data_IF_055763033460
#
_entry.id   IF_055763033460
#
_cell.length_a   1.000
_cell.length_b   1.000
_cell.length_c   1.000
_cell.angle_alpha   90.00
_cell.angle_beta   90.00
_cell.angle_gamma   90.00
#
_symmetry.space_group_name_H-M   'P 1'
#
loop_
_entity.id
_entity.type
_entity.pdbx_description
1 polymer ?
#
# COMPACT_ATOMS: atom_id res chain seq x y z
N UNK A 1 56.97 -25.87 19.62
CA UNK A 1 56.17 -27.09 19.00
C UNK A 1 54.49 -26.55 18.63
N UNK A 2 54.57 -25.75 17.54
CA UNK A 2 53.67 -25.42 17.01
C UNK A 2 52.57 -26.26 16.14
N UNK A 3 51.80 -26.77 17.06
CA UNK A 3 50.86 -27.82 15.98
C UNK A 3 50.24 -26.66 15.04
N UNK A 4 50.54 -27.95 13.67
CA UNK A 4 49.77 -27.59 12.43
C UNK A 4 48.53 -28.03 12.38
N UNK A 5 47.59 -27.68 12.52
CA UNK A 5 46.37 -27.89 12.15
C UNK A 5 45.95 -28.02 10.46
N UNK A 6 45.20 -29.00 10.09
CA UNK A 6 45.25 -29.46 8.97
C UNK A 6 44.74 -28.82 7.74
N UNK A 7 45.04 -28.40 6.31
CA UNK A 7 44.84 -27.66 5.72
C UNK A 7 43.31 -27.75 4.98
N UNK A 8 42.55 -28.98 5.61
CA UNK A 8 41.54 -29.55 4.62
C UNK A 8 40.26 -28.94 5.42
N UNK A 9 40.66 -28.67 6.17
CA UNK A 9 38.91 -28.19 7.02
C UNK A 9 39.16 -26.54 6.90
N UNK A 10 40.23 -25.69 6.74
CA UNK A 10 40.08 -24.21 5.81
C UNK A 10 38.97 -24.23 5.07
N UNK A 11 39.47 -25.52 3.82
CA UNK A 11 39.06 -25.09 2.82
C UNK A 11 37.56 -25.65 2.74
N UNK A 12 36.91 -26.65 3.36
CA UNK A 12 35.50 -26.95 3.26
C UNK A 12 34.94 -25.73 3.79
N UNK A 13 35.43 -25.43 4.97
CA UNK A 13 34.33 -24.38 5.49
C UNK A 13 34.74 -23.12 4.16
N UNK A 14 35.06 -22.79 4.03
CA UNK A 14 35.78 -21.21 2.60
C UNK A 14 34.39 -21.93 1.22
N UNK A 15 34.14 -23.39 1.14
CA UNK A 15 33.42 -23.60 0.17
C UNK A 15 32.49 -23.56 0.39
N UNK A 16 31.66 -23.96 2.04
CA UNK A 16 30.46 -23.32 2.41
C UNK A 16 30.08 -22.17 2.76
N UNK A 17 30.80 -21.45 3.02
CA UNK A 17 30.43 -19.90 3.07
C UNK A 17 30.33 -19.22 1.17
N UNK A 18 31.17 -19.31 0.42
CA UNK A 18 31.45 -19.46 -1.04
C UNK A 18 29.48 -19.62 -1.43
N UNK A 19 29.57 -20.66 -1.19
CA UNK A 19 28.75 -21.73 -1.70
C UNK A 19 26.96 -20.58 -0.85
N UNK A 20 27.13 -19.94 0.14
CA UNK A 20 25.63 -18.98 0.74
C UNK A 20 26.29 -18.26 0.44
N UNK A 21 27.35 -17.11 -0.19
CA UNK A 21 27.46 -16.08 -0.60
C UNK A 21 26.75 -16.07 -1.81
N UNK A 22 26.58 -16.92 -2.91
CA UNK A 22 26.21 -17.35 -3.88
C UNK A 22 24.90 -18.06 -4.40
N UNK A 23 24.11 -17.71 -3.33
CA UNK A 23 22.71 -18.20 -2.97
C UNK A 23 21.97 -16.70 -2.70
N UNK A 24 22.73 -16.03 -2.32
CA UNK A 24 22.61 -14.51 -2.14
C UNK A 24 22.63 -13.43 -3.14
N UNK A 25 23.71 -13.77 -4.30
CA UNK A 25 23.92 -13.09 -5.34
C UNK A 25 23.76 -13.37 -6.46
N UNK A 26 22.55 -12.91 -7.01
CA UNK A 26 21.88 -13.37 -8.80
C UNK A 26 20.55 -14.37 -9.00
N UNK A 27 19.39 -13.68 -9.13
CA UNK A 27 18.62 -14.11 -10.08
C UNK A 27 16.95 -14.82 -9.72
N UNK A 28 17.03 -15.60 -8.31
CA UNK A 28 16.20 -16.53 -7.73
C UNK A 28 15.04 -15.45 -6.69
N UNK A 29 15.29 -14.08 -6.53
CA UNK A 29 13.97 -13.58 -5.91
C UNK A 29 13.07 -13.14 -6.65
N UNK A 30 12.22 -13.63 -6.06
CA UNK A 30 10.81 -13.35 -6.91
C UNK A 30 10.76 -12.12 -6.98
N UNK A 31 10.81 -11.51 -8.14
CA UNK A 31 10.14 -10.09 -8.39
C UNK A 31 8.93 -10.08 -8.76
N UNK A 32 8.49 -9.21 -7.39
CA UNK A 32 7.40 -8.65 -7.43
C UNK A 32 7.34 -7.70 -6.59
N UNK A 33 5.60 -7.27 -6.56
CA UNK A 33 5.31 -5.67 -5.91
C UNK A 33 5.88 -5.05 -4.52
N UNK A 34 6.59 -6.17 -3.85
CA UNK A 34 6.34 -6.21 -2.44
C UNK A 34 8.50 -5.79 -2.38
N UNK A 35 8.81 -4.91 -1.48
CA UNK A 35 10.25 -4.61 -1.47
C UNK A 35 10.51 -4.14 -0.30
N UNK A 36 11.60 -4.00 0.47
CA UNK A 36 11.59 -3.14 2.26
C UNK A 36 12.25 -2.08 1.33
N UNK A 37 12.43 -1.00 2.03
CA UNK A 37 13.07 0.30 2.29
C UNK A 37 13.05 0.39 3.79
N UNK A 38 14.26 0.78 4.10
CA UNK A 38 14.93 1.04 5.25
C UNK A 38 14.15 3.21 5.41
N UNK A 39 13.93 3.63 4.32
CA UNK A 39 13.22 5.28 4.14
C UNK A 39 11.92 5.24 4.45
N UNK A 40 11.25 4.12 4.11
CA UNK A 40 10.27 4.38 4.04
C UNK A 40 9.73 3.80 5.86
N UNK A 41 10.52 2.53 6.35
CA UNK A 41 9.63 2.04 7.22
C UNK A 41 11.02 3.05 8.73
N UNK A 42 11.41 3.80 9.05
CA UNK A 42 12.09 5.13 9.27
C UNK A 42 10.83 5.97 9.57
N UNK A 43 11.00 6.82 8.07
CA UNK A 43 9.95 7.78 7.70
C UNK A 43 8.29 7.30 8.41
N UNK A 44 7.58 6.15 7.97
CA UNK A 44 6.18 6.09 8.75
C UNK A 44 6.56 6.01 10.03
N UNK A 45 7.48 5.40 10.96
CA UNK A 45 7.98 5.49 12.08
C UNK A 45 7.56 6.82 12.33
N UNK A 46 8.36 7.61 12.49
CA UNK A 46 8.62 8.93 12.53
C UNK A 46 7.05 9.77 12.54
N UNK A 47 6.63 9.39 11.59
CA UNK A 47 5.11 10.20 10.98
C UNK A 47 4.27 9.94 11.99
N UNK A 48 4.40 8.87 12.49
CA UNK A 48 3.50 8.70 13.03
C UNK A 48 3.70 9.12 14.64
N UNK A 49 4.57 8.86 15.12
CA UNK A 49 5.35 9.00 16.40
C UNK A 49 5.29 10.88 17.00
N UNK A 50 5.14 11.62 15.70
CA UNK A 50 5.36 13.05 15.49
C UNK A 50 3.78 13.44 16.43
N UNK A 51 2.92 12.63 15.82
CA UNK A 51 1.43 13.09 16.06
C UNK A 51 1.54 14.10 15.28
N UNK A 52 2.10 13.93 14.28
CA UNK A 52 1.36 15.55 12.86
C UNK A 52 0.26 15.82 12.73
N UNK A 53 -0.79 14.54 12.75
CA UNK A 53 -1.89 14.50 12.68
C UNK A 53 -2.86 13.64 13.07
N UNK A 54 -4.63 13.65 12.86
CA UNK A 54 -4.99 13.37 13.94
C UNK A 54 -5.01 11.78 13.55
N UNK A 55 -5.07 11.37 12.40
CA UNK A 55 -4.84 9.87 11.62
C UNK A 55 -3.69 9.26 11.93
N UNK A 56 -2.53 9.95 13.29
CA UNK A 56 -1.46 9.17 13.39
C UNK A 56 -1.42 8.68 14.47
N UNK A 57 -1.06 7.02 14.14
CA UNK A 57 -1.38 5.94 15.03
C UNK A 57 -0.23 6.39 16.40
N UNK A 58 -1.11 6.24 18.06
CA UNK A 58 -0.29 6.84 18.91
C UNK A 58 0.73 5.48 19.29
N UNK A 59 0.59 4.35 19.05
CA UNK A 59 1.20 2.92 19.73
C UNK A 59 2.45 3.54 18.81
N UNK A 60 3.13 4.18 17.95
CA UNK A 60 4.67 4.32 17.53
C UNK A 60 4.82 5.67 18.93
N UNK A 61 4.26 6.37 18.86
CA UNK A 61 4.90 7.31 20.40
C UNK A 61 5.05 6.11 21.44
N UNK A 62 3.89 6.01 21.66
CA UNK A 62 4.07 4.80 22.98
C UNK A 62 5.30 3.97 23.06
N UNK A 63 5.24 3.43 22.30
CA UNK A 63 6.85 2.17 22.31
C UNK A 63 8.12 2.91 22.26
N UNK A 64 8.35 4.82 21.77
CA UNK A 64 9.40 5.20 21.75
C UNK A 64 9.45 6.00 23.00
N UNK A 65 8.40 6.47 23.70
CA UNK A 65 8.69 7.02 25.22
C UNK A 65 8.88 5.60 26.34
N UNK A 66 8.12 4.54 26.33
CA UNK A 66 8.44 2.88 27.09
C UNK A 66 9.74 2.78 26.25
N UNK A 67 10.55 2.60 25.37
CA UNK A 67 11.71 1.61 25.36
C UNK A 67 12.87 2.77 24.74
N UNK A 68 12.32 4.32 24.18
CA UNK A 68 13.69 4.64 23.94
C UNK A 68 13.88 5.85 24.74
N UNK A 69 13.06 6.09 25.85
CA UNK A 69 12.80 7.54 26.68
C UNK A 69 13.56 8.64 26.32
N UNK A 70 12.62 9.42 25.68
CA UNK A 70 12.74 10.58 25.01
C UNK A 70 13.11 11.74 26.02
N UNK A 71 14.10 12.61 25.14
CA UNK A 71 14.92 13.38 26.26
C UNK A 71 13.76 15.17 25.53
N UNK A 72 14.07 16.10 26.52
CA UNK A 72 13.36 17.05 26.02
C UNK A 72 13.82 17.64 24.23
N UNK A 73 15.11 17.63 24.23
CA UNK A 73 15.41 18.04 22.54
C UNK A 73 14.58 17.13 21.88
N UNK A 74 14.39 16.00 21.80
CA UNK A 74 13.96 15.50 21.26
C UNK A 74 12.26 14.90 20.77
N UNK A 75 11.60 15.75 21.93
CA UNK A 75 10.47 16.00 22.03
C UNK A 75 10.20 17.65 21.25
N UNK A 76 11.41 18.29 21.36
CA UNK A 76 11.40 19.50 20.58
C UNK A 76 11.34 19.44 19.01
N UNK A 77 12.27 18.27 18.89
CA UNK A 77 12.68 17.58 17.10
C UNK A 77 11.09 17.45 16.83
N UNK A 78 10.70 16.50 17.28
CA UNK A 78 9.54 16.43 17.08
C UNK A 78 8.21 16.89 16.66
N UNK A 79 7.93 18.03 17.81
CA UNK A 79 7.10 18.91 17.56
C UNK A 79 7.63 19.86 16.37
N UNK A 80 8.46 20.04 16.25
CA UNK A 80 8.76 20.83 14.80
C UNK A 80 8.71 20.04 13.43
N UNK A 81 9.16 18.57 13.42
CA UNK A 81 8.54 17.81 12.40
C UNK A 81 7.35 17.65 12.03
N UNK A 82 6.18 17.82 13.20
CA UNK A 82 4.96 17.16 13.20
C UNK A 82 4.27 18.92 11.93
N UNK A 83 5.10 19.83 12.86
CA UNK A 83 4.42 21.51 12.28
C UNK A 83 4.93 21.50 11.01
N UNK A 84 6.47 20.87 10.81
CA UNK A 84 7.00 21.00 9.03
C UNK A 84 5.87 19.79 8.38
N UNK A 85 6.02 18.74 8.50
CA UNK A 85 5.13 17.76 7.79
C UNK A 85 3.52 17.89 7.46
N UNK A 86 3.18 18.90 8.91
CA UNK A 86 1.27 19.61 8.40
C UNK A 86 1.59 20.30 7.37
N UNK A 87 2.44 21.53 7.33
CA UNK A 87 2.10 22.65 6.49
C UNK A 87 2.93 21.63 5.25
N UNK A 88 3.55 21.37 4.70
CA UNK A 88 4.22 20.41 3.62
C UNK A 88 3.02 19.73 3.30
N UNK A 89 2.20 19.40 3.79
CA UNK A 89 0.83 18.64 3.28
C UNK A 89 -0.04 19.32 3.05
N UNK A 90 -0.53 20.42 3.64
CA UNK A 90 -1.16 21.35 3.25
C UNK A 90 -1.05 22.10 1.80
N UNK A 91 0.52 22.18 1.79
CA UNK A 91 0.77 23.03 0.95
C UNK A 91 0.51 22.21 -0.53
N UNK A 92 0.52 20.64 -0.42
CA UNK A 92 0.32 19.91 -1.51
C UNK A 92 -0.26 19.67 -2.27
N UNK A 93 -0.31 19.60 -4.07
CA UNK A 93 -1.05 19.84 -4.78
C UNK A 93 -2.23 18.71 -5.18
N UNK A 94 -1.71 17.72 -3.90
CA UNK A 94 -2.58 16.88 -3.54
C UNK A 94 -4.22 17.03 -2.66
N UNK A 95 -4.04 18.11 -1.73
CA UNK A 95 -4.74 18.59 -0.87
C UNK A 95 -5.59 19.81 -1.68
N UNK A 96 -5.00 20.44 -2.63
CA UNK A 96 -5.99 21.01 -3.68
C UNK A 96 -6.60 20.61 -4.74
N UNK A 97 -5.99 19.33 -4.89
CA UNK A 97 -7.33 18.18 -6.14
C UNK A 97 -7.91 16.96 -5.14
N UNK A 98 -8.75 17.68 -3.89
CA UNK A 98 -9.17 16.77 -3.04
C UNK A 98 -10.29 17.27 -3.67
N UNK A 99 -11.58 16.22 -3.81
CA UNK A 99 -12.63 16.27 -4.77
C UNK A 99 -13.59 17.05 -3.40
N UNK A 100 -14.11 17.81 -3.72
CA UNK A 100 -15.02 18.69 -2.62
C UNK A 100 -16.25 17.65 -2.15
N UNK A 101 -16.77 16.78 -2.77
CA UNK A 101 -18.34 16.14 -2.54
C UNK A 101 -17.89 14.65 -3.54
N UNK A 102 -18.28 14.24 -2.30
CA UNK A 102 -18.76 12.85 -2.82
C UNK A 102 -18.40 11.84 -4.02
N UNK A 103 -16.89 11.47 -4.17
CA UNK A 103 -16.37 10.54 -5.29
C UNK A 103 -17.10 9.52 -5.11
N UNK A 104 -17.74 8.57 -5.79
CA UNK A 104 -17.80 7.46 -5.88
C UNK A 104 -16.74 6.06 -5.92
N UNK A 105 -15.69 6.55 -5.98
CA UNK A 105 -14.23 5.88 -5.54
C UNK A 105 -13.84 6.11 -4.37
N UNK A 106 -14.24 6.94 -3.39
CA UNK A 106 -14.09 7.73 -2.08
C UNK A 106 -12.93 8.47 -1.81
N UNK A 107 -13.12 9.35 -0.90
CA UNK A 107 -11.41 10.42 -0.83
C UNK A 107 -10.47 9.73 -0.92
N UNK A 108 -9.44 10.80 -1.32
CA UNK A 108 -8.11 10.43 -1.81
C UNK A 108 -6.97 10.02 -0.21
N UNK A 109 -6.55 9.36 -0.45
CA UNK A 109 -5.83 9.02 0.82
C UNK A 109 -5.15 9.79 1.51
N UNK A 110 -5.41 10.16 3.38
CA UNK A 110 -4.02 10.98 3.72
C UNK A 110 -2.83 10.50 3.66
N UNK A 111 -2.17 11.86 3.70
CA UNK A 111 -0.63 11.20 4.00
C UNK A 111 0.43 11.07 2.96
N UNK A 112 -0.37 11.54 1.73
CA UNK A 112 0.62 11.61 0.19
C UNK A 112 0.76 12.95 -0.07
N UNK A 113 2.33 12.73 -0.30
CA UNK A 113 2.30 14.32 -0.48
C UNK A 113 4.30 13.98 -0.85
N UNK A 114 4.61 15.41 -1.49
CA UNK A 114 6.13 15.27 -1.98
C UNK A 114 7.20 14.94 -0.83
N UNK A 115 6.76 14.92 0.31
CA UNK A 115 7.79 14.10 1.49
C UNK A 115 7.59 12.85 1.63
N UNK A 116 6.38 12.23 1.40
CA UNK A 116 6.20 11.04 1.70
C UNK A 116 6.37 9.68 0.40
N UNK A 117 6.51 10.38 -0.48
CA UNK A 117 6.67 9.94 -1.77
C UNK A 117 8.24 9.73 -2.40
N UNK A 118 9.05 11.11 -1.63
CA UNK A 118 10.75 10.81 -1.56
C UNK A 118 10.89 10.05 -0.73
N UNK A 119 10.42 9.62 0.35
CA UNK A 119 11.03 8.62 1.28
C UNK A 119 10.66 6.88 0.67
N UNK A 120 9.04 7.09 0.73
CA UNK A 120 8.81 5.22 -0.13
C UNK A 120 9.31 5.42 -1.29
N UNK A 121 10.22 6.42 -2.16
CA UNK A 121 10.81 6.01 -3.58
C UNK A 121 12.24 5.75 -3.19
N UNK A 122 12.60 6.02 -2.21
CA UNK A 122 14.15 5.56 -1.78
C UNK A 122 14.54 4.31 -0.93
N UNK A 123 16.19 3.95 -0.97
CA UNK A 123 16.26 3.06 -0.28
C UNK A 123 16.42 3.68 1.47
N UNK A 124 17.13 4.51 1.44
CA UNK A 124 17.91 5.09 2.23
C UNK A 124 17.28 6.50 2.78
N UNK A 125 17.35 6.92 3.96
CA UNK A 125 17.34 8.58 4.32
C UNK A 125 17.81 9.39 3.84
N UNK A 126 19.09 9.38 3.22
CA UNK A 126 20.40 9.81 2.80
C UNK A 126 19.77 10.00 1.23
N UNK A 127 19.39 8.96 0.12
CA UNK A 127 18.58 9.35 -1.14
C UNK A 127 17.43 9.73 -0.68
N UNK A 128 16.52 9.96 -0.11
CA UNK A 128 15.23 10.58 0.35
C UNK A 128 15.62 12.07 0.79
N UNK A 129 16.37 12.02 1.59
CA UNK A 129 16.79 13.91 1.73
C UNK A 129 17.37 14.55 0.32
N UNK A 130 18.61 13.98 -0.35
CA UNK A 130 18.93 14.27 -1.59
C UNK A 130 17.37 14.25 -2.72
N UNK A 131 16.79 13.52 -2.72
CA UNK A 131 15.40 13.45 -3.59
C UNK A 131 14.53 14.51 -3.30
N UNK A 132 14.30 15.11 -1.67
CA UNK A 132 13.64 16.45 -1.41
C UNK A 132 14.83 17.54 -2.09
N UNK A 133 15.75 17.74 -1.50
CA UNK A 133 16.83 18.53 -1.81
C UNK A 133 16.72 19.20 -3.63
N UNK A 134 16.53 18.02 -4.45
CA UNK A 134 16.14 18.06 -5.86
C UNK A 134 14.77 18.87 -6.13
N UNK A 135 13.78 18.14 -5.33
CA UNK A 135 12.48 18.65 -5.36
C UNK A 135 11.90 20.23 -5.23
N UNK A 136 13.42 20.81 -4.53
CA UNK A 136 13.06 22.28 -3.96
C UNK A 136 12.74 22.71 -3.04
N UNK A 137 12.84 21.47 -1.63
CA UNK A 137 12.86 21.64 -0.62
C UNK A 137 13.64 22.54 0.73
N UNK A 138 13.69 23.54 0.94
CA UNK A 138 14.90 24.35 1.72
C UNK A 138 15.99 23.75 2.17
N UNK A 139 17.02 24.12 1.97
CA UNK A 139 18.02 23.78 2.64
C UNK A 139 18.06 23.51 4.32
N UNK A 140 17.77 24.55 5.24
CA UNK A 140 17.37 24.88 6.69
C UNK A 140 16.32 23.59 7.22
N UNK A 141 15.51 23.27 5.80
CA UNK A 141 14.75 22.07 6.62
C UNK A 141 15.10 20.44 5.78
N UNK A 142 15.86 20.51 5.23
CA UNK A 142 16.72 19.41 5.00
C UNK A 142 18.12 19.39 5.79
N UNK A 143 18.41 20.09 6.79
CA UNK A 143 19.37 20.04 7.50
C UNK A 143 18.73 19.68 8.68
N UNK A 144 17.57 20.62 9.26
CA UNK A 144 16.68 19.85 10.09
C UNK A 144 16.36 18.50 10.19
N UNK A 145 15.87 17.85 8.75
CA UNK A 145 15.72 16.68 8.68
C UNK A 145 16.65 15.37 9.14
N UNK A 146 17.60 15.71 8.76
CA UNK A 146 19.19 15.29 8.94
C UNK A 146 19.46 15.11 10.02
N UNK A 147 19.41 16.32 11.44
CA UNK A 147 19.50 16.30 12.12
C UNK A 147 18.25 15.72 13.51
N UNK A 148 17.49 15.34 12.69
CA UNK A 148 16.45 14.52 13.15
C UNK A 148 16.38 13.36 13.23
N UNK A 149 16.38 12.81 11.59
CA UNK A 149 16.92 11.17 11.80
C UNK A 149 18.02 11.04 12.51
N UNK A 150 19.41 11.39 12.38
CA UNK A 150 20.39 11.55 13.73
C UNK A 150 20.11 10.91 14.81
N UNK A 151 19.43 12.16 15.49
CA UNK A 151 18.94 11.86 16.88
C UNK A 151 17.84 10.84 16.86
N UNK A 152 17.42 10.51 16.02
CA UNK A 152 16.90 9.35 16.39
C UNK A 152 16.82 8.02 16.03
N UNK A 153 17.78 7.57 15.09
CA UNK A 153 18.78 6.51 14.45
C UNK A 153 19.26 5.53 15.47
N UNK A 154 19.31 5.98 16.81
CA UNK A 154 19.99 5.19 18.20
C UNK A 154 18.59 4.46 18.40
N UNK A 155 17.56 5.16 18.80
CA UNK A 155 16.73 4.47 19.46
C UNK A 155 15.69 3.95 18.43
N UNK A 156 15.95 3.95 16.65
CA UNK A 156 15.06 3.02 15.89
C UNK A 156 15.57 2.00 15.73
N UNK A 157 17.07 2.35 15.63
CA UNK A 157 17.87 0.48 15.61
C UNK A 157 17.53 -0.66 15.92
N UNK A 158 16.90 -1.21 17.02
CA UNK A 158 16.10 -1.91 17.38
C UNK A 158 15.32 -2.33 16.63
N UNK A 159 13.97 -1.62 16.32
CA UNK A 159 13.14 -1.81 14.83
C UNK A 159 13.60 -2.40 14.06
N UNK A 160 14.31 -1.04 13.59
CA UNK A 160 14.66 -1.66 12.23
C UNK A 160 15.37 -2.84 11.88
N UNK A 161 16.28 -3.40 13.02
CA UNK A 161 16.44 -4.49 13.07
C UNK A 161 15.62 -5.66 12.72
N UNK A 162 14.64 -5.69 13.45
CA UNK A 162 13.33 -6.94 13.15
C UNK A 162 12.95 -6.48 11.94
N UNK A 163 12.94 -4.84 11.42
CA UNK A 163 12.33 -5.30 9.80
C UNK A 163 13.30 -5.68 8.77
N UNK A 164 14.63 -5.34 9.41
CA UNK A 164 15.39 -6.56 8.13
C UNK A 164 14.92 -8.37 8.01
N UNK A 165 13.56 -9.11 8.75
CA UNK A 165 12.95 -9.92 8.44
C UNK A 165 11.70 -9.69 7.53
N UNK A 166 11.12 -8.32 7.02
CA UNK A 166 10.61 -8.08 5.96
C UNK A 166 11.31 -9.07 4.94
N UNK A 167 12.48 -8.59 4.24
CA UNK A 167 13.43 -8.86 3.12
C UNK A 167 13.07 -10.24 2.67
N UNK A 168 13.42 -11.09 3.68
CA UNK A 168 13.02 -12.78 3.85
C UNK A 168 11.56 -12.86 3.41
N UNK A 169 11.02 -12.59 4.66
CA UNK A 169 9.52 -12.89 4.33
C UNK A 169 9.01 -12.04 2.51
N UNK A 170 9.38 -11.24 2.60
CA UNK A 170 8.91 -10.65 1.35
C UNK A 170 9.15 -11.47 0.17
N UNK A 171 9.84 -12.74 0.22
CA UNK A 171 10.50 -13.50 -1.06
C UNK A 171 8.82 -14.30 -0.98
N UNK A 172 9.00 -14.95 0.21
CA UNK A 172 7.24 -15.77 -0.37
C UNK A 172 6.18 -14.76 -0.36
N UNK A 173 6.19 -14.12 0.17
CA UNK A 173 4.98 -12.84 -0.49
C UNK A 173 4.97 -12.55 -1.57
N UNK A 174 5.57 -12.50 -2.55
CA UNK A 174 5.92 -12.21 -3.63
C UNK A 174 5.92 -13.18 -4.58
N UNK A 175 6.42 -14.64 -4.09
CA UNK A 175 5.91 -15.70 -4.93
C UNK A 175 4.50 -16.20 -4.82
N UNK A 176 3.65 -15.80 -3.40
CA UNK A 176 2.31 -16.39 -3.41
C UNK A 176 1.54 -15.34 -4.23
N UNK A 177 2.39 -14.06 -4.48
CA UNK A 177 1.19 -12.86 -4.93
C UNK A 177 1.03 -13.37 -6.39
N UNK A 178 2.49 -13.12 -6.85
CA UNK A 178 2.37 -14.18 -8.43
C UNK A 178 1.55 -15.26 -8.83
N UNK A 179 1.82 -16.58 -8.23
CA UNK A 179 1.22 -17.77 -8.32
C UNK A 179 0.10 -18.12 -7.60
N UNK A 180 -0.57 -17.25 -7.08
CA UNK A 180 -2.37 -16.95 -6.43
C UNK A 180 -3.15 -16.30 -7.48
N UNK A 181 -2.42 -15.61 -8.90
CA UNK A 181 -3.33 -15.18 -9.86
C UNK A 181 -3.73 -13.54 -9.65
N UNK A 182 -2.81 -12.82 -8.76
CA UNK A 182 -3.06 -11.43 -7.83
C UNK A 182 -2.25 -10.62 -8.25
N UNK A 183 -1.04 -10.98 -9.11
CA UNK A 183 -0.66 -10.39 -10.56
C UNK A 183 -1.45 -9.93 -11.11
N UNK A 184 -1.78 -10.74 -12.10
CA UNK A 184 -2.61 -10.69 -13.19
C UNK A 184 -4.03 -9.99 -13.15
N UNK A 185 -4.36 -10.14 -11.68
CA UNK A 185 -5.72 -9.52 -11.22
C UNK A 185 -5.69 -8.23 -11.64
N UNK A 186 -4.18 -7.83 -10.94
CA UNK A 186 -3.97 -6.70 -11.01
C UNK A 186 -3.37 -5.73 -12.31
N UNK A 187 -2.87 -6.48 -13.01
CA UNK A 187 -2.45 -6.49 -14.45
C UNK A 187 -3.63 -5.78 -15.22
N UNK A 188 -4.95 -6.80 -14.98
CA UNK A 188 -6.61 -6.25 -15.76
C UNK A 188 -6.99 -5.41 -15.02
N UNK A 189 -6.82 -4.90 -13.84
CA UNK A 189 -7.28 -4.15 -13.37
C UNK A 189 -6.95 -2.92 -13.69
N UNK A 190 -5.39 -2.81 -13.48
CA UNK A 190 -5.16 -1.54 -14.67
C UNK A 190 -5.23 -1.28 -15.67
N UNK A 191 -5.06 -2.50 -16.41
CA UNK A 191 -5.33 -2.18 -17.85
C UNK A 191 -6.97 -1.90 -18.21
N UNK A 192 -7.84 -2.05 -17.35
CA UNK A 192 -9.09 -1.56 -17.40
C UNK A 192 -9.70 -0.38 -17.18
N UNK A 193 -8.90 -0.04 -15.97
CA UNK A 193 -9.60 1.21 -15.28
C UNK A 193 -8.68 2.09 -15.72
N UNK A 194 -7.08 2.26 -16.01
CA UNK A 194 -6.16 3.58 -16.10
C UNK A 194 -6.00 3.14 -18.33
N UNK A 195 -6.69 2.34 -18.63
CA UNK A 195 -6.26 2.14 -20.02
C UNK A 195 -4.47 2.28 -20.52
N UNK A 196 -4.23 3.09 -21.28
CA UNK A 196 -2.94 3.65 -21.66
C UNK A 196 -1.78 3.83 -20.84
N UNK A 197 -2.78 4.52 -19.89
CA UNK A 197 -2.09 5.63 -18.61
C UNK A 197 -1.68 4.29 -17.56
N UNK A 198 -2.13 3.32 -17.39
CA UNK A 198 -2.30 2.41 -16.24
C UNK A 198 -0.80 1.52 -16.85
N UNK A 199 -0.09 1.68 -18.32
CA UNK A 199 1.17 1.04 -18.31
C UNK A 199 1.98 1.80 -18.08
N UNK A 200 2.34 3.54 -17.24
CA UNK A 200 3.31 3.60 -16.59
C UNK A 200 3.45 3.92 -15.16
N UNK A 201 1.51 3.68 -14.55
CA UNK A 201 1.25 3.25 -13.31
C UNK A 201 1.85 2.03 -12.48
N UNK A 202 2.68 2.27 -11.56
CA UNK A 202 3.10 1.09 -10.98
C UNK A 202 3.05 1.14 -9.60
N UNK A 203 2.70 0.06 -9.09
CA UNK A 203 2.07 -0.26 -7.63
C UNK A 203 3.84 -0.14 -6.73
N UNK A 204 3.94 -0.10 -6.08
CA UNK A 204 4.93 -0.56 -5.07
C UNK A 204 4.16 -1.26 -3.52
N UNK A 205 4.64 -2.07 -3.29
CA UNK A 205 3.89 -2.58 -1.62
C UNK A 205 4.96 -2.24 -0.87
N UNK A 206 5.48 -1.57 0.65
CA UNK A 206 6.49 -1.43 1.19
C UNK A 206 5.62 -2.14 2.80
N UNK A 207 5.87 -3.02 3.04
CA UNK A 207 6.32 -3.26 4.59
C UNK A 207 7.05 -2.47 5.48
N UNK A 208 6.12 -1.89 6.53
CA UNK A 208 7.16 -0.96 7.36
C UNK A 208 6.34 -1.55 8.58
N UNK A 209 7.47 -1.57 9.69
CA UNK A 209 7.26 -1.96 11.28
C UNK A 209 6.23 -1.21 11.74
N UNK A 210 5.58 -1.99 12.09
CA UNK A 210 4.29 -1.56 13.35
C UNK A 210 4.38 -2.19 14.49
N UNK A 211 3.97 -1.67 15.42
CA UNK A 211 3.46 -2.21 17.16
C UNK A 211 2.94 -3.57 17.00
N UNK A 212 3.57 -4.86 17.65
CA UNK A 212 2.28 -6.07 17.82
C UNK A 212 1.18 -5.95 18.09
N UNK A 213 0.76 -4.43 19.35
CA UNK A 213 -0.23 -4.22 19.89
C UNK A 213 -1.38 -3.37 19.14
N UNK A 214 -1.15 -3.39 17.20
CA UNK A 214 -2.28 -2.89 16.54
C UNK A 214 -2.40 -3.77 15.84
N UNK A 215 -3.42 -3.82 15.10
CA UNK A 215 -3.83 -4.48 14.45
C UNK A 215 -3.52 -4.42 12.81
N UNK A 216 -2.61 -5.57 11.89
CA UNK A 216 -1.66 -5.23 11.05
C UNK A 216 -2.92 -4.31 9.85
N UNK A 217 -2.55 -3.47 8.97
CA UNK A 217 -3.23 -2.65 8.10
C UNK A 217 -2.70 -2.15 7.29
N UNK A 218 -3.19 -1.99 6.00
CA UNK A 218 -2.53 -1.50 4.80
C UNK A 218 -3.82 -0.05 3.95
N UNK A 219 -2.67 1.34 4.15
CA UNK A 219 -2.74 2.18 3.53
C UNK A 219 -2.49 2.16 2.10
N UNK A 220 -3.02 3.45 1.80
CA UNK A 220 -2.66 3.98 0.12
C UNK A 220 -1.85 4.77 0.64
N UNK A 221 -0.81 4.96 -0.31
CA UNK A 221 -0.26 6.38 -0.35
C UNK A 221 0.36 6.70 -1.94
N UNK A 222 -0.16 7.31 -2.65
CA UNK A 222 -0.39 7.38 -3.73
C UNK A 222 -0.44 5.98 -4.76
N UNK A 223 1.00 6.04 -5.34
CA UNK A 223 1.10 4.75 -6.21
C UNK A 223 1.99 3.92 -5.21
N UNK A 224 2.04 4.21 -3.92
CA UNK A 224 2.42 3.22 -2.83
C UNK A 224 1.45 2.48 -2.19
N UNK A 225 1.71 0.79 -1.46
CA UNK A 225 0.82 0.75 -0.51
C UNK A 225 1.89 0.71 0.93
N UNK A 226 1.41 0.98 2.00
CA UNK A 226 1.93 1.13 2.98
C UNK A 226 1.52 -0.20 4.00
N UNK A 227 2.03 -1.30 4.57
CA UNK A 227 1.86 -2.61 4.90
C UNK A 227 2.55 -2.46 6.52
N UNK A 228 1.65 -2.10 7.31
CA UNK A 228 1.88 -1.81 8.33
C UNK A 228 1.86 -3.53 9.27
N UNK A 229 2.80 -4.23 9.37
CA UNK A 229 2.83 -4.91 10.21
C UNK A 229 4.34 -5.20 11.00
N UNK A 230 3.75 -5.70 11.89
CA UNK A 230 4.78 -6.21 13.21
C UNK A 230 5.76 -7.03 12.66
N UNK A 231 7.01 -7.16 11.93
CA UNK A 231 7.67 -7.97 11.42
C UNK A 231 7.89 -9.65 12.22
N UNK A 232 7.65 -9.64 13.67
CA UNK A 232 8.11 -10.43 14.57
C UNK A 232 6.57 -11.85 14.16
N UNK A 233 5.94 -10.92 14.90
CA UNK A 233 4.37 -11.63 15.01
C UNK A 233 3.36 -11.75 13.83
N UNK A 234 3.58 -11.24 12.87
CA UNK A 234 2.47 -10.64 12.30
C UNK A 234 2.22 -10.90 10.73
N UNK A 235 3.40 -11.30 10.17
CA UNK A 235 4.18 -11.42 8.64
C UNK A 235 3.98 -13.23 8.62
N UNK A 236 3.52 -13.67 9.54
CA UNK A 236 3.09 -15.57 8.82
C UNK A 236 1.95 -15.64 8.00
N UNK A 237 0.83 -15.00 7.90
CA UNK A 237 -0.71 -14.69 7.18
C UNK A 237 -0.90 -13.42 7.03
N UNK A 238 -0.61 -12.69 5.91
CA UNK A 238 -0.89 -11.51 5.09
C UNK A 238 -1.78 -12.09 4.82
N UNK A 239 -2.82 -11.00 4.90
CA UNK A 239 -4.08 -10.42 4.52
C UNK A 239 -3.78 -10.46 2.78
N UNK A 240 -3.37 -11.21 1.84
CA UNK A 240 -3.17 -10.69 0.55
C UNK A 240 -4.88 -10.40 -0.53
N UNK A 241 -6.01 -10.73 0.77
CA UNK A 241 -7.39 -10.77 0.00
C UNK A 241 -7.24 -9.01 -0.01
N UNK A 242 -7.66 -8.68 1.15
CA UNK A 242 -7.22 -7.37 1.64
C UNK A 242 -6.15 -6.49 1.24
N UNK A 243 -5.08 -6.60 0.98
CA UNK A 243 -3.94 -6.14 0.59
C UNK A 243 -4.26 -6.27 -0.93
N UNK A 244 -4.58 -7.13 -1.97
CA UNK A 244 -5.25 -6.52 -3.62
C UNK A 244 -7.00 -5.70 -3.36
N UNK A 245 -7.44 -6.13 -2.78
CA UNK A 245 -8.84 -5.00 -2.36
C UNK A 245 -8.28 -3.66 -2.11
N UNK A 246 -7.02 -3.05 -1.35
CA UNK A 246 -6.61 -1.58 -1.26
C UNK A 246 -5.73 -1.65 -2.52
N UNK A 247 -4.45 -2.51 -3.25
CA UNK A 247 -4.15 -2.16 -4.42
C UNK A 247 -5.22 -1.74 -5.57
N UNK A 248 -5.93 -2.66 -5.95
CA UNK A 248 -7.58 -1.75 -7.06
C UNK A 248 -8.61 -0.64 -6.35
N UNK A 249 -8.49 -0.29 -5.27
CA UNK A 249 -8.48 1.02 -4.53
C UNK A 249 -8.03 2.11 -5.18
N UNK A 250 -6.53 1.80 -4.99
CA UNK A 250 -5.27 2.78 -5.11
C UNK A 250 -5.25 2.88 -7.05
N UNK A 251 -5.35 1.75 -7.94
CA UNK A 251 -5.70 2.32 -9.30
C UNK A 251 -6.84 2.90 -9.52
N UNK A 252 -8.16 2.90 -8.66
CA UNK A 252 -9.23 4.20 -8.75
C UNK A 252 -8.54 4.98 -8.15
N UNK A 253 -7.72 5.49 -7.69
CA UNK A 253 -7.35 6.83 -6.91
C UNK A 253 -6.29 7.08 -8.21
N UNK A 254 -5.74 6.46 -8.96
CA UNK A 254 -5.15 6.89 -10.00
C UNK A 254 -5.42 6.99 -10.94
N UNK A 255 -7.15 7.47 -11.30
CA UNK A 255 -7.64 7.99 -12.39
C UNK A 255 -7.15 9.48 -12.51
N UNK A 256 -7.76 10.24 -13.05
CA UNK A 256 -7.76 11.95 -13.70
C UNK A 256 -8.63 11.86 -12.82
N UNK A 257 -8.96 13.59 -11.61
CA UNK A 257 -9.63 14.13 -10.93
C UNK A 257 -10.89 13.79 -11.85
N UNK A 258 -10.81 14.53 -13.07
CA UNK A 258 -11.86 14.99 -14.11
C UNK A 258 -12.77 14.20 -14.42
N UNK A 259 -11.76 12.49 -14.82
CA UNK A 259 -11.92 11.86 -15.09
C UNK A 259 -13.60 10.95 -14.07
N UNK A 260 -12.94 11.26 -12.88
CA UNK A 260 -13.57 10.53 -11.56
C UNK A 260 -14.87 11.17 -11.34
N UNK A 261 -14.78 12.86 -11.62
CA UNK A 261 -16.15 13.11 -10.98
C UNK A 261 -16.60 13.16 -12.15
N UNK A 262 -16.49 12.93 -13.69
CA UNK A 262 -17.66 12.85 -13.92
C UNK A 262 -18.00 11.36 -14.51
N UNK A 263 -17.48 10.28 -14.16
CA UNK A 263 -17.63 9.03 -13.64
C UNK A 263 -18.48 8.71 -12.65
N UNK A 264 -18.22 9.21 -11.36
CA UNK A 264 -19.23 9.65 -10.39
C UNK A 264 -20.42 10.45 -10.22
N UNK A 265 -20.61 11.73 -11.16
CA UNK A 265 -21.59 12.08 -11.52
C UNK A 265 -22.70 11.60 -12.53
N UNK A 266 -22.28 10.67 -13.69
CA UNK A 266 -23.05 10.26 -14.20
C UNK A 266 -23.39 8.22 -13.36
N UNK A 267 -22.72 8.22 -12.44
CA UNK A 267 -23.25 7.05 -10.99
C UNK A 267 -24.33 7.19 -10.58
N UNK A 268 -24.47 8.35 -10.05
CA UNK A 268 -25.47 9.09 -9.03
C UNK A 268 -27.03 9.50 -9.95
N UNK A 269 -26.76 9.85 -11.16
CA UNK A 269 -27.81 9.50 -12.32
C UNK A 269 -29.05 8.49 -11.56
N UNK A 270 -28.26 7.49 -11.48
CA UNK A 270 -29.06 6.36 -11.74
C UNK A 270 -29.30 5.84 -9.88
N UNK A 271 -28.26 5.85 -9.17
CA UNK A 271 -28.05 5.60 -7.87
C UNK A 271 -27.15 6.29 -6.56
N UNK A 272 -28.22 7.27 -6.30
CA UNK A 272 -27.43 8.40 -5.90
C UNK A 272 -27.37 7.67 -4.24
N UNK A 273 -26.12 7.84 -3.45
CA UNK A 273 -26.18 7.63 -1.91
C UNK A 273 -25.99 5.96 -1.36
N UNK A 274 -25.46 5.43 -2.75
CA UNK A 274 -24.48 3.93 -2.64
C UNK A 274 -23.41 4.40 -2.72
N UNK A 275 -22.65 5.32 -2.84
CA UNK A 275 -21.07 5.54 -3.80
C UNK A 275 -20.01 4.42 -2.55
N UNK A 276 -20.32 4.33 -0.91
CA UNK A 276 -19.30 3.79 -0.72
C UNK A 276 -20.07 2.02 -0.96
N UNK A 277 -20.77 1.72 -1.30
CA UNK A 277 -21.09 0.33 -1.53
C UNK A 277 -20.57 -0.37 -2.95
N UNK A 278 -20.62 0.93 -3.98
CA UNK A 278 -20.20 0.53 -5.00
C UNK A 278 -18.53 0.42 -5.02
N UNK A 279 -17.87 1.25 -4.14
CA UNK A 279 -15.91 1.60 -3.82
C UNK A 279 -16.39 0.05 -3.45
N UNK A 280 -16.43 -0.25 -2.39
CA UNK A 280 -16.73 -1.73 -1.78
C UNK A 280 -16.71 -2.96 -2.59
N UNK A 281 -17.55 -2.92 -3.39
CA UNK A 281 -18.13 -4.20 -4.55
C UNK A 281 -17.14 -4.14 -5.21
N UNK A 282 -16.24 -3.05 -5.87
CA UNK A 282 -15.58 -2.77 -6.88
C UNK A 282 -14.46 -3.66 -6.25
N UNK A 283 -14.03 -3.02 -5.24
CA UNK A 283 -12.63 -3.64 -4.42
C UNK A 283 -12.62 -5.28 -4.51
N UNK A 284 -14.23 -6.26 -4.02
CA UNK A 284 -14.45 -7.40 -3.99
C UNK A 284 -14.49 -8.00 -5.24
N UNK A 285 -14.91 -6.92 -6.33
CA UNK A 285 -15.09 -7.96 -7.49
C UNK A 285 -13.52 -7.99 -8.42
N UNK A 286 -12.94 -7.10 -8.35
CA UNK A 286 -11.69 -6.90 -8.89
C UNK A 286 -10.72 -7.52 -7.69
N UNK A 287 -10.47 -7.58 -6.17
CA UNK A 287 -9.94 -7.43 -5.27
C UNK A 287 -9.35 -9.16 -4.19
N UNK A 288 -11.24 -9.76 -4.57
CA UNK A 288 -11.22 -10.79 -4.82
C UNK A 288 -11.57 -12.16 -5.70
N UNK A 289 -13.13 -11.75 -5.85
CA UNK A 289 -13.06 -12.76 -6.61
C UNK A 289 -12.63 -12.77 -8.44
N UNK A 290 -12.24 -11.44 -8.91
CA UNK A 290 -11.09 -12.07 -10.23
C UNK A 290 -10.21 -12.41 -10.33
N UNK A 291 -9.09 -12.82 -8.84
CA UNK A 291 -7.80 -13.74 -8.97
C UNK A 291 -7.88 -14.96 -8.41
N UNK A 292 -9.37 -15.55 -7.60
CA UNK A 292 -9.96 -16.63 -7.65
C UNK A 292 -10.32 -17.45 -9.39
N UNK A 293 -10.94 -16.36 -9.73
CA UNK A 293 -11.57 -17.19 -11.19
C UNK A 293 -10.36 -16.80 -12.16
N UNK A 294 -9.20 -15.95 -11.95
CA UNK A 294 -8.17 -16.49 -13.22
C UNK A 294 -7.60 -17.88 -12.73
N UNK A 295 -7.20 -17.98 -11.51
CA UNK A 295 -6.64 -19.69 -10.87
C UNK A 295 -7.26 -20.44 -11.21
N UNK A 296 -8.43 -20.61 -11.27
CA UNK A 296 -9.51 -21.82 -11.12
C UNK A 296 -10.00 -22.13 -12.31
N UNK A 297 -10.65 -20.77 -13.17
CA UNK A 297 -11.03 -20.92 -13.68
C UNK A 297 -12.51 -21.60 -13.97
N UNK A 298 -12.69 -21.55 -12.84
CA UNK A 298 -14.42 -22.07 -12.77
C UNK A 298 -15.62 -20.89 -12.48
N UNK A 299 -16.72 -21.45 -13.11
CA UNK A 299 -18.25 -21.10 -12.91
C UNK A 299 -18.21 -19.98 -11.91
N UNK A 300 -18.39 -18.90 -11.66
CA UNK A 300 -18.20 -18.03 -10.83
C UNK A 300 -19.37 -18.41 -9.76
N UNK A 301 -19.01 -18.45 -8.26
CA UNK A 301 -20.16 -19.41 -7.43
C UNK A 301 -21.21 -17.97 -6.80
N UNK A 302 -22.51 -17.76 -7.41
CA UNK A 302 -23.63 -17.16 -6.65
C UNK A 302 -23.93 -17.20 -5.15
N UNK A 303 -23.40 -18.79 -4.34
CA UNK A 303 -24.06 -19.04 -3.27
C UNK A 303 -23.00 -18.71 -2.52
N UNK A 304 -21.54 -17.92 -2.89
CA UNK A 304 -20.02 -17.85 -1.96
C UNK A 304 -20.35 -16.22 -1.60
N UNK A 305 -20.21 -16.34 -0.38
CA UNK A 305 -20.33 -14.94 0.60
C UNK A 305 -19.05 -13.92 0.37
N UNK A 306 -18.78 -12.97 -0.14
CA UNK A 306 -17.44 -12.05 -0.21
C UNK A 306 -17.36 -10.84 0.37
N UNK A 307 -18.80 -10.88 1.58
CA UNK A 307 -19.01 -9.48 2.09
C UNK A 307 -19.94 -9.78 3.40
N UNK A 308 -19.65 -9.25 4.74
CA UNK A 308 -20.66 -9.39 5.45
C UNK A 308 -21.79 -8.59 5.21
N UNK A 309 -21.81 -6.89 4.12
CA UNK A 309 -23.08 -6.40 4.14
C UNK A 309 -23.93 -7.19 3.01
N UNK A 310 -24.52 -7.95 2.51
CA UNK A 310 -25.46 -8.03 1.86
C UNK A 310 -25.57 -7.30 0.95
N UNK A 311 -25.98 -6.54 0.87
CA UNK A 311 -26.00 -5.60 -0.35
C UNK A 311 -25.09 -5.63 -1.23
N UNK A 312 -23.84 -5.11 -0.84
CA UNK A 312 -22.52 -5.05 -1.46
C UNK A 312 -21.91 -6.51 -1.84
N UNK A 313 -22.30 -7.59 -0.63
CA UNK A 313 -22.36 -9.07 -1.13
C UNK A 313 -22.88 -9.18 -2.81
N UNK A 314 -24.47 -9.00 -2.57
CA UNK A 314 -24.61 -8.69 -3.93
C UNK A 314 -24.94 -8.15 -4.92
N UNK A 315 -24.17 -6.97 -5.01
CA UNK A 315 -23.28 -5.90 -5.83
C UNK A 315 -22.55 -6.49 -7.14
N UNK A 316 -21.58 -6.59 -5.24
CA UNK A 316 -20.22 -7.12 -6.30
C UNK A 316 -20.36 -8.62 -7.05
N UNK A 317 -21.58 -9.57 -7.02
CA UNK A 317 -21.67 -10.18 -7.92
C UNK A 317 -22.27 -10.19 -9.13
N UNK A 318 -22.94 -8.74 -9.06
CA UNK A 318 -23.94 -8.49 -10.39
C UNK A 318 -22.58 -7.36 -11.43
N UNK A 319 -21.77 -6.91 -10.15
CA UNK A 319 -20.83 -6.57 -11.02
C UNK A 319 -19.86 -7.51 -12.18
N UNK A 320 -19.40 -8.27 -11.45
CA UNK A 320 -18.81 -9.26 -11.58
C UNK A 320 -18.80 -9.96 -12.95
N UNK A 321 -19.44 -10.41 -13.86
CA UNK A 321 -20.29 -11.21 -14.94
C UNK A 321 -19.88 -9.17 -15.68
N UNK A 322 -19.91 -8.32 -15.41
CA UNK A 322 -20.09 -7.27 -16.65
C UNK A 322 -18.55 -6.48 -16.59
N UNK A 323 -18.11 -6.80 -15.32
CA UNK A 323 -16.49 -6.53 -15.21
C UNK A 323 -15.87 -7.63 -16.77
N UNK A 324 -16.01 -8.82 -16.17
CA UNK A 324 -15.11 -10.22 -16.59
C UNK A 324 -15.55 -10.10 -18.27
N UNK A 325 -16.87 -9.77 -18.74
CA UNK A 325 -16.90 -9.33 -20.36
C UNK A 325 -16.40 -8.05 -21.13
N UNK A 326 -16.41 -7.37 -19.97
CA UNK A 326 -15.98 -5.72 -20.28
C UNK A 326 -14.22 -5.92 -20.22
N UNK A 327 -13.57 -6.70 -19.52
CA UNK A 327 -12.04 -6.82 -20.17
C UNK A 327 -11.77 -8.04 -20.73
N UNK A 328 -12.91 -9.57 -21.01
CA UNK A 328 -12.78 -9.89 -22.26
C UNK A 328 -12.42 -9.19 -23.18
N UNK A 329 -13.53 -8.44 -23.81
CA UNK A 329 -13.95 -7.90 -24.95
C UNK A 329 -13.04 -6.88 -24.79
N UNK A 330 -11.73 -6.38 -24.19
CA UNK A 330 -10.97 -5.62 -24.54
C UNK A 330 -11.06 -3.85 -24.03
N UNK A 331 -12.22 -3.93 -23.73
CA UNK A 331 -13.29 -2.58 -22.85
C UNK A 331 -12.11 -2.21 -22.12
N UNK A 332 -13.03 -0.60 -22.03
CA UNK A 332 -12.36 0.30 -20.81
C UNK A 332 -13.19 0.69 -19.65
N UNK A 333 -12.82 0.95 -19.30
CA UNK A 333 -13.82 1.54 -17.04
C UNK A 333 -13.93 3.17 -17.93
N UNK A 334 -15.22 3.17 -18.63
CA UNK A 334 -16.07 3.88 -19.20
C UNK A 334 -17.23 4.50 -18.83
N UNK A 335 -18.10 5.60 -19.43
CA UNK A 335 -19.63 6.07 -19.25
C UNK A 335 -19.95 4.81 -18.95
N UNK A 336 -20.29 4.21 -20.42
CA UNK A 336 -20.70 2.51 -20.52
C UNK A 336 -20.77 1.82 -19.44
N UNK A 337 -19.76 1.41 -19.39
CA UNK A 337 -19.63 0.75 -17.95
C UNK A 337 -20.02 1.39 -16.69
N UNK A 338 -20.30 2.41 -16.35
CA UNK A 338 -20.76 3.37 -15.14
C UNK A 338 -22.43 3.44 -15.32
N UNK A 339 -22.68 3.11 -16.58
CA UNK A 339 -24.55 3.25 -16.65
C UNK A 339 -24.65 2.08 -16.19
N UNK A 340 -24.11 1.01 -16.79
CA UNK A 340 -24.95 -0.35 -16.17
C UNK A 340 -24.46 -0.60 -14.87
N UNK A 341 -23.30 0.05 -14.35
CA UNK A 341 -23.18 -0.21 -13.00
C UNK A 341 -24.22 0.60 -12.24
N UNK A 342 -24.41 1.35 -12.68
CA UNK A 342 -25.66 2.53 -11.17
C UNK A 342 -26.77 1.99 -12.00
N UNK A 343 -27.01 1.24 -12.93
CA UNK A 343 -28.29 0.82 -13.54
C UNK A 343 -28.91 -0.53 -12.50
N UNK A 344 -27.70 -1.53 -12.22
CA UNK A 344 -27.60 -2.33 -11.12
C UNK A 344 -27.84 -2.15 -9.90
N UNK A 345 -27.07 -0.97 -9.26
CA UNK A 345 -27.35 -0.52 -8.07
C UNK A 345 -28.49 -0.24 -7.97
N UNK A 346 -29.44 0.58 -9.29
CA UNK A 346 -30.67 1.12 -8.60
C UNK A 346 -31.83 -0.11 -8.73
N UNK A 347 -31.52 -1.03 -9.45
CA UNK A 347 -32.02 -2.19 -9.37
C UNK A 347 -32.32 -2.82 -7.91
N UNK A 348 -31.22 -3.00 -7.44
CA UNK A 348 -30.63 -3.92 -6.30
C UNK A 348 -31.60 -3.07 -5.31
N UNK A 349 -31.25 -2.22 -5.38
CA UNK A 349 -31.94 -0.43 -4.21
C UNK A 349 -33.25 -0.89 -4.51
N UNK A 350 -33.85 -0.59 -5.15
CA UNK A 350 -35.84 -1.24 -5.69
C UNK A 350 -35.96 -2.27 -5.05
N UNK A 351 -35.34 -3.52 -5.07
CA UNK A 351 -35.06 -5.09 -4.83
C UNK A 351 -35.26 -4.35 -2.87
N UNK A 352 -34.16 -3.87 -2.19
CA UNK A 352 -34.26 -4.13 -1.28
C UNK A 352 -35.77 -3.11 -0.31
N UNK A 353 -35.83 -2.29 -1.10
CA UNK A 353 -36.49 -1.39 -0.10
C UNK A 353 -38.25 -2.28 -0.40
N UNK A 354 -38.32 -2.91 -1.21
CA UNK A 354 -39.80 -3.76 -1.56
C UNK A 354 -39.55 -5.19 -0.32
N UNK A 355 -40.63 -4.92 0.91
CA UNK A 355 -40.40 -6.18 1.71
C UNK A 355 -41.26 -7.40 1.17
#
# INVERSE_FOLDING_TARGET
MTKDVPMSKKLSLFIFIFALSLLFDGGLLAKGPGHYSEAADIFEFIDHASGWHEKSDQGYRTVLLREGKLTSAQEQLLSRYAKLRKKEYENSSIQSKMIKEDDTFGNIPFGYDHFSRSFYSSNTIREALLNLKKEGVPAEDIQFLNELYKSFAPKLKPFIKESAQFAVKLIEFNKQWKYSGRDRALKLTKGFVLGKKGRKWNLTMLPVWSPGTVLPSVDIRGEFLILRYNPLTQTENWDYTDILKKAVAAVFYAQDLEQRENLSKLFKLKCNGREYEFQEATQIAFGAMLPRYIKTKRKFNLYERWSSKVFVDVYAKLLFPLMEENIKNKGTFSGFFMEQSSFLCRQLHQLAIRP
#
